data_IF_572656909341
#
_entry.id   IF_572656909341
#
_cell.length_a   1.000
_cell.length_b   1.000
_cell.length_c   1.000
_cell.angle_alpha   90.00
_cell.angle_beta   90.00
_cell.angle_gamma   90.00
#
_symmetry.space_group_name_H-M   'P 1'
#
loop_
_entity.id
_entity.type
_entity.pdbx_description
1 polymer ?
#
# COMPACT_ATOMS: atom_id res chain seq x y z
N UNK A 1 -2.50 -9.74 -36.29
CA UNK A 1 -2.36 -9.24 -34.94
C UNK A 1 -0.75 -9.94 -34.32
N UNK A 2 -0.36 -8.56 -34.13
CA UNK A 2 0.87 -8.67 -33.50
C UNK A 2 0.55 -9.60 -31.42
N UNK A 3 1.34 -10.62 -31.79
CA UNK A 3 1.88 -10.85 -30.22
C UNK A 3 1.95 -9.32 -29.41
N UNK A 4 1.69 -9.61 -28.33
CA UNK A 4 1.49 -8.64 -27.48
C UNK A 4 2.96 -9.73 -26.93
N UNK A 5 4.30 -9.05 -26.66
CA UNK A 5 5.60 -9.54 -25.98
C UNK A 5 5.32 -9.53 -24.36
N UNK A 6 5.23 -11.00 -23.99
CA UNK A 6 4.68 -11.03 -22.51
C UNK A 6 6.59 -10.77 -22.20
N UNK A 7 6.58 -9.89 -21.75
CA UNK A 7 7.49 -9.20 -20.85
C UNK A 7 7.82 -9.70 -19.33
N UNK A 8 8.54 -10.72 -19.31
CA UNK A 8 8.31 -11.27 -17.23
C UNK A 8 9.86 -9.79 -16.81
N UNK A 9 8.91 -9.66 -15.78
CA UNK A 9 9.89 -9.09 -14.48
C UNK A 9 10.13 -9.75 -13.58
N UNK A 10 11.45 -9.77 -13.08
CA UNK A 10 11.63 -10.46 -12.06
C UNK A 10 11.77 -9.35 -10.80
N UNK A 11 11.01 -9.31 -9.12
CA UNK A 11 10.88 -8.95 -8.44
C UNK A 11 11.56 -9.84 -7.05
N UNK A 12 12.71 -9.04 -7.15
CA UNK A 12 13.88 -9.38 -5.61
C UNK A 12 14.04 -8.52 -4.39
N UNK A 13 14.51 -8.46 -3.31
CA UNK A 13 14.78 -7.76 -2.66
C UNK A 13 13.61 -8.10 -1.51
N UNK A 14 12.58 -8.76 -1.36
CA UNK A 14 11.28 -9.44 -0.69
C UNK A 14 11.31 -10.02 0.81
N UNK A 15 11.10 -10.10 1.44
CA UNK A 15 11.26 -10.62 2.93
C UNK A 15 9.55 -10.88 2.90
N UNK A 16 9.51 -11.88 3.86
CA UNK A 16 7.99 -12.11 4.77
C UNK A 16 7.71 -12.43 5.63
N UNK A 17 6.80 -11.82 6.42
CA UNK A 17 6.64 -11.99 7.33
C UNK A 17 5.27 -12.55 7.78
N UNK A 18 5.17 -13.64 8.81
CA UNK A 18 3.77 -14.13 9.04
C UNK A 18 3.06 -13.09 10.36
N UNK A 19 2.12 -12.48 9.95
CA UNK A 19 1.35 -11.74 11.04
C UNK A 19 1.12 -12.24 12.38
N UNK A 20 0.63 -13.63 12.11
CA UNK A 20 0.12 -14.50 13.36
C UNK A 20 1.07 -14.98 14.34
N UNK A 21 2.27 -15.80 13.62
CA UNK A 21 3.40 -16.21 14.14
C UNK A 21 4.53 -15.63 14.63
N UNK A 22 4.88 -14.01 14.20
CA UNK A 22 5.84 -13.26 14.32
C UNK A 22 4.83 -11.63 14.30
N UNK A 23 3.65 -11.27 15.32
CA UNK A 23 3.62 -10.22 15.35
C UNK A 23 4.38 -8.84 16.35
N UNK A 24 5.48 -9.57 16.68
CA UNK A 24 6.64 -8.36 17.16
C UNK A 24 7.52 -7.76 15.39
N UNK A 25 7.66 -8.78 15.08
CA UNK A 25 8.62 -8.68 14.07
C UNK A 25 8.03 -7.93 13.00
N UNK A 26 6.37 -8.01 13.14
CA UNK A 26 5.44 -7.02 11.87
C UNK A 26 5.57 -5.46 13.02
N UNK A 27 5.13 -5.56 14.56
CA UNK A 27 4.96 -4.55 14.72
C UNK A 27 6.51 -3.17 14.57
N UNK A 28 7.73 -4.23 14.33
CA UNK A 28 8.94 -3.49 14.20
C UNK A 28 9.52 -3.31 13.13
N UNK A 29 8.70 -4.04 12.05
CA UNK A 29 8.62 -3.71 10.50
C UNK A 29 8.01 -2.30 11.03
N UNK A 30 6.89 -2.36 11.02
CA UNK A 30 5.92 -0.87 10.87
C UNK A 30 6.77 0.34 11.60
N UNK A 31 7.32 -0.05 12.45
CA UNK A 31 7.98 1.09 13.37
C UNK A 31 9.37 1.50 12.56
N UNK A 32 9.89 0.87 11.37
CA UNK A 32 10.85 1.00 10.77
C UNK A 32 10.72 1.46 9.42
N UNK A 33 9.24 1.40 9.18
CA UNK A 33 9.37 1.51 7.41
C UNK A 33 9.54 3.13 7.00
N UNK A 34 9.38 2.96 6.03
CA UNK A 34 9.75 4.68 5.19
C UNK A 34 8.40 4.79 4.86
N UNK A 35 7.47 3.62 4.19
CA UNK A 35 6.53 3.16 3.77
C UNK A 35 5.05 2.24 3.97
N UNK A 36 4.20 2.05 4.58
CA UNK A 36 3.53 1.35 4.41
C UNK A 36 2.22 1.13 3.61
N UNK A 37 1.97 -0.20 2.89
CA UNK A 37 1.06 0.36 2.27
C UNK A 37 0.29 -1.39 2.25
N UNK A 38 -1.12 -1.66 2.17
CA UNK A 38 -2.46 -2.42 2.37
C UNK A 38 -2.64 -3.07 0.86
N UNK A 39 -2.96 -4.03 0.79
CA UNK A 39 -4.16 -4.77 -0.48
C UNK A 39 -4.72 -5.86 -0.11
N UNK A 40 -5.10 -6.40 1.30
CA UNK A 40 -5.54 -7.41 1.68
C UNK A 40 -6.99 -7.78 1.91
N UNK A 41 -7.72 -6.61 1.48
CA UNK A 41 -9.09 -6.61 1.49
C UNK A 41 -9.56 -5.75 2.62
N UNK A 42 -10.76 -4.67 1.79
CA UNK A 42 -11.47 -4.30 2.76
C UNK A 42 -11.74 -4.84 4.81
N UNK A 43 -12.25 -5.76 4.31
CA UNK A 43 -12.69 -6.49 5.81
C UNK A 43 -11.47 -7.16 6.54
N UNK A 44 -10.02 -7.22 6.19
CA UNK A 44 -9.20 -7.75 6.87
C UNK A 44 -8.49 -6.75 7.68
N UNK A 45 -8.64 -5.04 6.78
CA UNK A 45 -8.28 -3.66 7.22
C UNK A 45 -7.99 -3.53 9.21
N UNK A 46 -9.12 -3.90 9.79
CA UNK A 46 -9.78 -4.30 11.26
C UNK A 46 -8.42 -5.07 11.92
N UNK A 47 -8.00 -6.36 11.20
CA UNK A 47 -7.53 -7.25 11.92
C UNK A 47 -6.19 -6.84 11.97
N UNK A 48 -5.12 -6.12 10.92
CA UNK A 48 -3.96 -5.69 10.98
C UNK A 48 -3.80 -3.61 11.48
N UNK A 49 -5.19 -3.48 11.83
CA UNK A 49 -5.53 -1.94 12.59
C UNK A 49 -4.15 -1.98 13.92
N UNK A 50 -4.48 -3.13 15.14
CA UNK A 50 -3.47 -2.72 16.26
C UNK A 50 -2.20 -3.48 15.79
N UNK A 51 -1.72 -3.86 14.99
CA UNK A 51 -0.20 -4.27 14.72
C UNK A 51 0.30 -3.19 14.30
N UNK A 52 -0.68 -2.05 13.21
CA UNK A 52 -0.25 -0.71 12.92
C UNK A 52 0.15 -0.13 14.41
N UNK A 53 -1.20 0.24 14.73
CA UNK A 53 -0.87 1.12 16.45
C UNK A 53 0.21 0.74 17.09
N UNK A 54 0.36 -0.26 17.32
CA UNK A 54 1.29 -1.19 18.51
C UNK A 54 2.99 -0.56 17.50
N UNK A 55 3.21 -0.35 16.13
CA UNK A 55 4.34 -0.29 15.53
C UNK A 55 4.37 1.37 15.28
N UNK A 56 3.40 1.98 15.08
CA UNK A 56 3.41 3.73 15.27
C UNK A 56 3.51 4.10 16.94
N UNK A 57 3.16 3.53 18.11
CA UNK A 57 3.69 3.32 19.60
C UNK A 57 4.92 3.70 19.64
N UNK A 58 5.52 2.14 18.66
CA UNK A 58 7.05 1.87 19.00
C UNK A 58 7.55 2.89 18.70
N UNK A 59 7.68 3.41 17.14
CA UNK A 59 8.00 4.64 16.42
C UNK A 59 8.12 5.84 17.42
N UNK A 60 7.24 5.88 17.98
CA UNK A 60 6.83 7.18 18.85
C UNK A 60 7.91 6.97 20.12
N UNK A 61 7.69 5.69 20.75
CA UNK A 61 8.45 5.70 21.88
C UNK A 61 10.29 5.68 21.74
N UNK A 62 10.66 5.40 20.49
CA UNK A 62 11.86 5.33 20.41
C UNK A 62 12.32 6.63 19.69
N UNK A 63 11.43 7.64 20.03
CA UNK A 63 11.24 9.36 19.38
C UNK A 63 11.72 9.64 18.07
N UNK A 64 11.59 8.65 17.09
CA UNK A 64 11.58 8.69 15.70
C UNK A 64 10.79 9.76 15.12
N UNK A 65 11.29 10.69 14.62
CA UNK A 65 10.41 12.06 14.23
C UNK A 65 10.12 11.66 12.51
N UNK A 66 10.80 10.77 11.91
CA UNK A 66 10.77 10.97 10.45
C UNK A 66 9.66 10.47 9.92
N UNK A 67 8.85 11.76 8.92
CA UNK A 67 7.46 11.23 8.22
C UNK A 67 7.60 10.00 7.80
N UNK A 68 6.29 9.10 8.14
CA UNK A 68 6.21 8.08 7.16
C UNK A 68 4.40 8.29 6.75
N UNK A 69 4.01 7.43 5.76
CA UNK A 69 2.46 7.59 4.68
C UNK A 69 2.00 5.83 5.43
N UNK A 70 0.78 5.98 5.45
CA UNK A 70 0.20 4.13 5.83
C UNK A 70 -1.02 4.67 4.89
N UNK A 71 -0.39 3.88 3.65
CA UNK A 71 -1.36 4.04 2.54
C UNK A 71 -2.19 2.68 2.09
N UNK A 72 -3.81 2.69 2.22
CA UNK A 72 -4.51 1.69 2.12
C UNK A 72 -4.61 1.62 0.51
N UNK A 73 -4.00 0.44 -0.29
CA UNK A 73 -3.88 0.19 -1.40
C UNK A 73 -5.17 -0.67 -1.99
N UNK A 74 -6.40 -0.21 -1.11
CA UNK A 74 -8.13 -1.22 -1.10
C UNK A 74 -8.70 -0.95 -2.47
N UNK A 75 -9.59 -2.24 -3.03
CA UNK A 75 -10.23 -1.44 -4.05
C UNK A 75 -11.89 -1.11 -3.06
N UNK A 76 -11.29 0.21 -2.57
CA UNK A 76 -12.54 0.93 -2.07
C UNK A 76 -12.14 2.39 -1.62
N UNK A 77 -13.26 3.36 -1.93
CA UNK A 77 -13.01 4.84 -1.63
C UNK A 77 -13.05 4.91 -0.60
N UNK A 78 -11.48 5.77 0.38
CA UNK A 78 -11.69 5.96 2.07
C UNK A 78 -10.49 4.91 2.62
N UNK A 79 -10.32 4.71 1.92
CA UNK A 79 -9.76 3.04 2.73
C UNK A 79 -8.42 3.56 3.40
N UNK A 80 -7.72 4.43 3.13
CA UNK A 80 -6.81 4.82 4.28
C UNK A 80 -7.26 5.58 5.66
N UNK A 81 -8.45 5.98 5.27
CA UNK A 81 -9.51 6.62 6.62
C UNK A 81 -10.14 5.68 7.52
N UNK A 82 -10.42 4.52 6.39
CA UNK A 82 -11.13 3.52 7.19
C UNK A 82 -10.18 2.93 8.30
N UNK A 83 -9.10 2.74 7.99
CA UNK A 83 -7.77 2.08 7.85
C UNK A 83 -7.11 2.86 9.10
N UNK A 84 -7.12 4.27 9.33
CA UNK A 84 -7.24 5.21 10.32
C UNK A 84 -7.62 5.24 11.93
N UNK A 85 -9.39 5.37 11.52
CA UNK A 85 -10.24 5.03 12.16
C UNK A 85 -10.24 3.61 13.25
N UNK A 86 -9.59 2.68 12.74
CA UNK A 86 -9.15 1.41 13.45
C UNK A 86 -8.35 1.33 14.31
N UNK A 87 -7.09 2.12 13.41
CA UNK A 87 -6.01 2.12 13.91
C UNK A 87 -6.18 3.71 15.32
N UNK A 88 -6.77 4.70 15.25
CA UNK A 88 -7.11 5.39 16.35
C UNK A 88 -7.58 4.53 17.60
N UNK A 89 -8.44 3.07 17.10
CA UNK A 89 -8.94 2.80 18.57
C UNK A 89 -8.09 2.40 19.68
N UNK A 90 -6.61 2.36 18.99
CA UNK A 90 -5.95 1.19 19.63
C UNK A 90 -4.81 2.38 20.35
N UNK A 91 -5.06 3.88 20.27
CA UNK A 91 -3.88 4.76 20.13
C UNK A 91 -4.64 5.70 21.50
N UNK A 92 -3.68 5.93 22.84
CA UNK A 92 -3.39 7.10 23.52
C UNK A 92 -3.93 8.72 23.06
N UNK A 93 -4.23 9.81 23.01
CA UNK A 93 -3.96 10.86 23.34
C UNK A 93 -2.48 11.12 22.40
N UNK A 94 -1.71 10.81 23.63
CA UNK A 94 -0.63 11.23 23.05
C UNK A 94 0.35 10.42 21.42
N UNK A 95 0.00 9.17 21.31
CA UNK A 95 0.60 8.20 20.29
C UNK A 95 -0.91 9.68 19.09
N UNK A 96 -2.23 9.40 19.13
CA UNK A 96 -2.67 10.69 18.33
C UNK A 96 -1.96 11.94 17.78
N UNK A 97 -1.36 12.78 19.12
CA UNK A 97 -0.74 13.97 18.64
C UNK A 97 0.51 13.89 17.60
N UNK A 98 1.29 12.39 18.11
CA UNK A 98 2.22 12.07 17.21
C UNK A 98 1.53 11.62 15.89
N UNK A 99 0.69 10.98 15.36
CA UNK A 99 0.42 10.78 14.29
C UNK A 99 -0.02 11.81 13.50
N UNK A 100 -0.77 13.33 14.09
CA UNK A 100 -1.04 14.46 13.24
C UNK A 100 0.47 15.04 13.52
N UNK A 101 1.45 14.85 13.66
CA UNK A 101 2.54 15.34 12.93
C UNK A 101 3.47 14.53 12.17
N UNK A 102 3.42 13.58 12.42
CA UNK A 102 4.34 12.16 11.68
C UNK A 102 3.62 11.44 10.58
N UNK A 103 2.64 10.77 10.73
CA UNK A 103 2.21 9.90 9.91
C UNK A 103 0.79 9.88 9.09
N UNK A 104 0.99 9.92 7.88
CA UNK A 104 -0.07 10.39 7.05
C UNK A 104 -1.14 9.18 6.81
N UNK A 105 -2.34 9.58 6.24
CA UNK A 105 -2.89 8.10 5.89
C UNK A 105 -3.94 8.43 4.87
N UNK A 106 -2.71 8.38 3.57
CA UNK A 106 -3.50 9.64 2.28
C UNK A 106 -4.06 8.00 1.97
N UNK A 107 -5.70 8.45 1.42
CA UNK A 107 -6.08 7.71 0.62
C UNK A 107 -5.15 7.47 -1.06
N UNK A 108 -5.96 6.00 -1.28
CA UNK A 108 -5.35 5.90 -2.66
C UNK A 108 -6.64 5.15 -4.27
N UNK A 109 -6.24 5.59 -5.22
CA UNK A 109 -6.83 4.84 -6.21
C UNK A 109 -6.18 3.97 -6.90
N UNK A 110 -6.27 2.82 -6.65
CA UNK A 110 -5.35 1.61 -7.45
C UNK A 110 -6.06 1.14 -8.59
N UNK A 111 -5.49 0.62 -9.70
CA UNK A 111 -6.12 0.27 -10.90
C UNK A 111 -5.24 -0.74 -11.88
N UNK A 112 -5.48 -1.91 -11.76
CA UNK A 112 -4.55 -3.07 -12.53
C UNK A 112 -5.65 -4.52 -12.53
N UNK A 113 -5.82 -4.78 -13.96
CA UNK A 113 -6.48 -6.09 -13.63
C UNK A 113 -5.41 -7.86 -13.57
N UNK A 114 -5.92 -8.05 -12.51
CA UNK A 114 -4.60 -9.75 -11.90
C UNK A 114 -6.17 -10.58 -12.41
N UNK A 115 -5.83 -11.25 -13.55
CA UNK A 115 -6.47 -12.43 -14.27
C UNK A 115 -6.64 -13.60 -12.90
N UNK A 116 -7.43 -14.70 -12.98
CA UNK A 116 -7.67 -15.71 -11.76
C UNK A 116 -6.66 -16.55 -12.16
N UNK A 117 -5.58 -17.21 -11.71
CA UNK A 117 -4.38 -17.43 -12.49
C UNK A 117 -3.74 -18.91 -11.81
N UNK A 118 -3.36 -19.50 -12.18
CA UNK A 118 -2.89 -21.02 -11.46
C UNK A 118 -1.67 -21.34 -11.85
N UNK A 119 -0.23 -20.98 -11.32
CA UNK A 119 1.09 -21.77 -11.59
C UNK A 119 1.90 -22.60 -11.01
N UNK A 120 2.64 -23.37 -11.41
CA UNK A 120 3.42 -24.19 -10.15
C UNK A 120 4.20 -23.20 -9.56
N UNK A 121 4.30 -22.09 -9.05
CA UNK A 121 5.22 -21.33 -9.08
C UNK A 121 4.12 -20.74 -8.09
N UNK A 122 3.79 -20.37 -6.36
CA UNK A 122 3.16 -20.08 -6.46
C UNK A 122 2.93 -18.23 -5.94
N UNK A 123 4.27 -17.67 -5.75
CA UNK A 123 4.65 -15.88 -6.26
C UNK A 123 4.52 -15.47 -7.78
N UNK A 124 4.33 -16.56 -8.55
CA UNK A 124 4.75 -16.36 -9.88
C UNK A 124 2.43 -15.45 -10.04
N UNK A 125 2.88 -13.71 -10.83
CA UNK A 125 1.60 -13.56 -10.87
C UNK A 125 1.74 -12.90 -12.50
N UNK A 126 1.19 -12.71 -13.30
CA UNK A 126 0.93 -12.08 -14.90
C UNK A 126 -0.35 -11.27 -14.26
N UNK A 127 -0.09 -10.09 -14.82
CA UNK A 127 -1.17 -8.79 -15.23
C UNK A 127 -1.03 -8.72 -16.32
N UNK A 128 -1.83 -7.79 -16.22
CA UNK A 128 -2.19 -6.73 -17.56
C UNK A 128 -0.83 -5.83 -17.68
N UNK A 129 -0.64 -4.96 -18.85
CA UNK A 129 0.56 -4.19 -18.97
C UNK A 129 -0.22 -2.60 -18.33
N UNK A 130 -1.51 -2.31 -18.33
CA UNK A 130 -1.74 -1.24 -17.53
C UNK A 130 -1.62 -1.51 -16.38
N UNK A 131 -1.34 0.09 -15.62
CA UNK A 131 -1.05 -0.28 -14.13
C UNK A 131 -1.83 2.16 -14.10
N UNK A 132 -2.26 1.92 -12.69
CA UNK A 132 -2.60 3.26 -12.22
C UNK A 132 -2.47 3.32 -11.05
N UNK A 133 -1.89 4.28 -10.10
CA UNK A 133 -1.75 4.32 -8.78
C UNK A 133 -1.50 5.75 -8.20
N UNK A 134 -2.66 6.39 -7.87
CA UNK A 134 -2.84 7.43 -7.29
C UNK A 134 -2.83 7.92 -6.31
N UNK A 135 -2.09 8.77 -5.18
CA UNK A 135 -2.17 8.21 -3.91
C UNK A 135 -2.76 10.15 -3.49
N UNK A 136 -3.80 10.72 -2.74
CA UNK A 136 -3.85 11.82 -1.95
C UNK A 136 -2.89 12.78 -1.52
N UNK A 137 -2.12 13.22 -2.02
CA UNK A 137 -1.10 14.08 -1.43
C UNK A 137 -1.18 15.15 -0.19
N UNK A 138 -2.81 15.82 -0.29
CA UNK A 138 -3.38 16.42 0.68
C UNK A 138 -3.03 16.13 2.23
N UNK A 139 -3.01 14.65 2.11
CA UNK A 139 -2.77 13.90 3.32
C UNK A 139 -1.60 13.33 3.69
N UNK A 140 -0.33 13.10 2.61
CA UNK A 140 0.74 12.75 2.99
C UNK A 140 1.49 13.74 3.57
N UNK A 141 2.30 13.00 4.68
CA UNK A 141 3.17 13.33 5.79
C UNK A 141 5.06 12.90 5.14
N UNK A 142 4.56 12.01 5.06
CA UNK A 142 6.24 11.61 3.84
C UNK A 142 6.82 12.24 2.80
N UNK A 143 6.04 13.57 2.22
CA UNK A 143 6.51 14.36 1.29
C UNK A 143 7.54 14.14 -0.12
N UNK A 144 8.87 13.69 1.39
CA UNK A 144 10.19 13.29 0.60
C UNK A 144 10.45 12.15 0.13
N UNK A 145 8.94 11.23 -0.04
CA UNK A 145 9.37 9.69 -0.58
C UNK A 145 8.27 10.01 -1.42
N UNK A 146 8.97 9.59 -2.81
CA UNK A 146 7.92 9.49 -3.92
C UNK A 146 8.51 8.19 -4.36
N UNK A 147 7.30 7.41 -4.91
CA UNK A 147 7.34 6.28 -5.58
C UNK A 147 7.76 6.68 -7.51
N UNK A 148 8.35 5.84 -8.06
CA UNK A 148 8.76 5.75 -9.46
C UNK A 148 6.99 5.38 -10.05
N UNK A 149 6.29 5.91 -10.84
CA UNK A 149 4.89 5.19 -11.58
C UNK A 149 4.06 5.44 -10.42
N UNK A 150 4.22 6.59 -9.25
CA UNK A 150 3.09 6.51 -8.56
C UNK A 150 2.53 7.72 -8.78
N UNK A 151 1.29 8.38 -8.87
CA UNK A 151 1.05 9.55 -8.91
C UNK A 151 0.50 10.14 -8.00
N UNK A 152 0.55 11.67 -7.68
CA UNK A 152 0.01 12.45 -6.03
C UNK A 152 -0.06 13.00 -6.68
N UNK A 153 -1.53 13.52 -6.09
CA UNK A 153 -2.58 14.27 -6.59
C UNK A 153 -3.22 15.32 -5.42
N UNK A 154 -3.76 15.99 -5.90
CA UNK A 154 -4.68 17.20 -4.52
C UNK A 154 -5.73 16.73 -4.69
N UNK A 155 -6.74 15.44 -5.67
CA UNK A 155 -7.87 15.03 -5.99
C UNK A 155 -8.21 13.78 -6.88
N UNK A 156 -8.74 12.89 -6.01
CA UNK A 156 -9.07 11.76 -6.67
C UNK A 156 -9.91 11.25 -7.02
N UNK A 157 -10.99 11.81 -6.97
CA UNK A 157 -12.57 11.99 -7.12
C UNK A 157 -12.62 12.12 -8.90
N UNK A 158 -11.71 12.89 -9.80
CA UNK A 158 -12.11 12.46 -10.87
C UNK A 158 -11.51 11.36 -11.62
N UNK A 159 -10.51 10.65 -10.94
CA UNK A 159 -9.95 9.37 -11.49
C UNK A 159 -10.94 7.95 -10.76
N UNK A 160 -11.57 8.73 -9.64
CA UNK A 160 -12.17 7.29 -8.85
C UNK A 160 -13.91 7.54 -9.86
N UNK A 161 -14.15 8.38 -10.06
CA UNK A 161 -14.98 8.57 -11.38
C UNK A 161 -14.80 7.83 -12.74
N UNK A 162 -14.08 7.86 -13.35
CA UNK A 162 -13.63 7.67 -14.45
C UNK A 162 -13.19 6.13 -14.48
N UNK A 163 -12.60 5.56 -13.18
CA UNK A 163 -12.32 4.20 -13.07
C UNK A 163 -14.15 3.34 -12.65
N UNK A 164 -14.74 3.95 -12.14
CA UNK A 164 -16.13 3.47 -12.32
C UNK A 164 -17.35 3.64 -12.95
N UNK A 165 -16.37 4.50 -14.11
CA UNK A 165 -17.27 4.33 -15.24
C UNK A 165 -16.83 3.33 -16.46
N UNK A 166 -15.55 2.70 -16.15
CA UNK A 166 -14.91 1.65 -16.77
C UNK A 166 -15.43 0.25 -16.50
N UNK A 167 -14.89 0.01 -15.07
CA UNK A 167 -15.73 -1.04 -14.36
C UNK A 167 -16.82 -1.38 -14.71
N UNK A 168 -17.99 -0.44 -14.78
CA UNK A 168 -19.38 -0.85 -15.15
C UNK A 168 -19.44 -1.18 -16.48
N UNK A 169 -18.44 -1.42 -17.45
CA UNK A 169 -18.39 -1.86 -18.52
C UNK A 169 -17.69 -3.43 -18.52
N UNK A 170 -16.89 -3.29 -17.73
CA UNK A 170 -16.11 -4.36 -17.68
C UNK A 170 -16.22 -5.64 -16.41
N UNK A 171 -17.14 -5.21 -15.98
CA UNK A 171 -17.90 -6.29 -15.00
C UNK A 171 -18.35 -7.38 -14.85
N UNK A 172 -17.25 -8.42 -15.98
CA UNK A 172 -17.04 -9.86 -15.21
C UNK A 172 -16.17 -9.92 -15.11
N UNK A 173 -15.85 -10.60 -13.72
CA UNK A 173 -14.68 -11.51 -13.00
C UNK A 173 -14.05 -10.05 -12.27
N UNK A 174 -13.50 -9.94 -11.12
CA UNK A 174 -12.46 -11.09 -10.61
C UNK A 174 -12.41 -10.98 -9.37
N UNK A 175 -11.92 -11.91 -8.05
CA UNK A 175 -11.91 -11.92 -6.94
C UNK A 175 -10.50 -11.80 -6.49
N UNK A 176 -10.12 -10.66 -5.01
CA UNK A 176 -9.45 -10.50 -4.19
C UNK A 176 -8.05 -11.84 -4.17
N UNK A 177 -6.82 -10.82 -3.77
CA UNK A 177 -5.99 -11.00 -3.39
C UNK A 177 -4.94 -11.44 -3.70
N UNK A 178 -3.74 -10.78 -3.54
CA UNK A 178 -2.20 -11.39 -3.00
C UNK A 178 -1.36 -10.46 -2.93
N UNK A 179 -0.44 -10.59 -1.63
CA UNK A 179 0.48 -9.75 -0.75
C UNK A 179 1.03 -8.41 -0.82
N UNK A 180 0.96 -8.63 0.92
CA UNK A 180 1.60 -7.09 1.43
C UNK A 180 3.02 -7.78 1.56
N UNK A 181 3.63 -6.54 0.64
CA UNK A 181 5.13 -6.23 0.59
C UNK A 181 5.18 -5.02 1.88
N UNK A 182 6.22 -5.65 2.70
CA UNK A 182 6.58 -4.64 3.73
C UNK A 182 7.78 -3.86 2.63
N UNK A 183 8.14 -2.40 2.32
CA UNK A 183 9.39 -2.50 1.55
C UNK A 183 10.07 -1.61 2.34
N UNK A 184 11.56 -2.40 3.39
CA UNK A 184 12.43 -2.18 3.67
C UNK A 184 13.97 -1.06 2.47
N UNK A 185 14.01 -0.17 2.72
CA UNK A 185 15.00 0.20 1.44
C UNK A 185 16.67 -0.24 1.84
N UNK A 186 17.18 -1.26 1.02
CA UNK A 186 18.50 -1.61 0.93
C UNK A 186 18.82 -0.38 0.40
N UNK A 187 20.09 0.24 0.24
CA UNK A 187 20.35 1.26 -1.08
C UNK A 187 20.92 0.51 -2.20
N UNK A 188 20.14 0.98 -3.58
CA UNK A 188 21.08 2.02 -4.11
C UNK A 188 19.78 2.18 -5.42
N UNK A 189 20.21 3.33 -5.47
CA UNK A 189 19.14 4.74 -6.79
C UNK A 189 20.28 4.25 -8.15
N UNK A 190 20.55 3.28 -8.97
CA UNK A 190 20.49 3.74 -10.45
C UNK A 190 20.51 2.90 -11.34
N UNK A 191 19.52 3.64 -12.64
CA UNK A 191 19.58 2.95 -13.81
C UNK A 191 18.16 2.17 -13.89
N UNK A 192 17.30 2.83 -14.79
CA UNK A 192 16.82 2.12 -15.85
C UNK A 192 16.25 3.04 -16.72
N UNK A 193 17.16 3.60 -18.01
CA UNK A 193 16.97 4.84 -19.28
C UNK A 193 16.59 3.40 -19.70
N UNK A 194 15.44 3.88 -20.74
CA UNK A 194 15.04 3.32 -22.36
C UNK A 194 14.95 1.88 -22.37
N UNK A 195 13.35 1.29 -22.57
CA UNK A 195 12.99 1.52 -23.58
C UNK A 195 11.45 0.98 -24.21
#
# INVERSE_FOLDING_TARGET
>A
MAAQEKTHITVDQVTGLNNQKEPDAVIDSVATSDIITTAIGPNVLPIIAELIAKGIQKRRQEGNQTPTDVIACENMIGGSQILLEKVRTYLTEEDLTYVENTVGFPNAAVDRIVPIQQHEDPLFVSVEPFCEWLVDDTQSKAKQIRLDNVGYVSDLAPYIERKLFRSIQDMQRLLIQALTTIIKRSAKLSQMNEY
#
